data_IF_848658571499
#
_entry.id   IF_848658571499
#
_cell.length_a   1.000
_cell.length_b   1.000
_cell.length_c   1.000
_cell.angle_alpha   90.00
_cell.angle_beta   90.00
_cell.angle_gamma   90.00
#
_symmetry.space_group_name_H-M   'P 1'
#
loop_
_entity.id
_entity.type
_entity.pdbx_description
1 polymer ?
#
# COMPACT_ATOMS: atom_id res chain seq x y z
N UNK A 1 -31.68 13.58 14.61
CA UNK A 1 -32.05 13.50 13.15
C UNK A 1 -30.94 13.22 12.30
N UNK A 2 -29.53 14.13 12.80
CA UNK A 2 -28.11 14.33 12.11
C UNK A 2 -27.50 13.70 12.54
N UNK A 3 -27.28 13.22 13.51
CA UNK A 3 -26.02 12.29 14.11
C UNK A 3 -26.18 10.86 13.26
N UNK A 4 -27.74 9.77 13.00
CA UNK A 4 -27.82 8.86 12.51
C UNK A 4 -27.08 8.33 11.03
N UNK A 5 -27.74 9.84 10.18
CA UNK A 5 -27.74 9.65 7.90
C UNK A 5 -25.86 9.68 8.29
N UNK A 6 -24.98 10.58 9.20
CA UNK A 6 -23.61 11.19 8.96
C UNK A 6 -22.90 9.59 9.55
N UNK A 7 -23.45 8.61 10.51
CA UNK A 7 -22.74 7.50 10.73
C UNK A 7 -22.95 6.14 9.60
N UNK A 8 -24.05 6.43 9.02
CA UNK A 8 -24.64 5.48 8.17
C UNK A 8 -23.55 5.35 6.66
N UNK A 9 -23.36 7.10 6.71
CA UNK A 9 -22.32 7.40 5.66
C UNK A 9 -20.55 6.73 5.74
N UNK A 10 -20.23 6.89 7.27
CA UNK A 10 -19.05 6.22 7.60
C UNK A 10 -18.93 4.95 7.30
N UNK A 11 -19.79 4.07 7.29
CA UNK A 11 -19.49 2.66 7.20
C UNK A 11 -19.21 2.32 5.54
N UNK A 12 -19.80 3.16 4.76
CA UNK A 12 -19.93 2.65 3.26
C UNK A 12 -18.18 3.57 2.99
N UNK A 13 -17.97 4.45 3.25
CA UNK A 13 -17.01 5.02 3.12
C UNK A 13 -15.68 4.11 3.85
N UNK A 14 -15.91 3.73 4.74
CA UNK A 14 -14.97 2.57 5.47
C UNK A 14 -15.15 1.45 5.00
N UNK A 15 -16.19 0.57 4.22
CA UNK A 15 -16.62 -0.57 3.07
C UNK A 15 -15.60 -0.51 1.99
N UNK A 16 -15.56 0.83 1.34
CA UNK A 16 -15.01 1.39 0.64
C UNK A 16 -13.61 1.16 0.36
N UNK A 17 -12.81 1.65 1.63
CA UNK A 17 -11.40 1.49 1.76
C UNK A 17 -11.06 -0.14 1.82
N UNK A 18 -12.26 -1.10 2.78
CA UNK A 18 -11.99 -2.26 3.01
C UNK A 18 -11.50 -3.13 1.61
N UNK A 19 -12.61 -2.79 0.71
CA UNK A 19 -12.84 -3.53 -0.23
C UNK A 19 -11.18 -3.34 -1.69
N UNK A 20 -10.49 -1.81 -1.12
CA UNK A 20 -9.71 -1.70 -2.03
C UNK A 20 -8.33 -2.58 -1.70
N UNK A 21 -8.66 -2.41 -0.22
CA UNK A 21 -7.53 -2.87 0.98
C UNK A 21 -7.35 -4.53 0.34
N UNK A 22 -8.73 -5.26 -0.03
CA UNK A 22 -9.53 -6.69 0.23
C UNK A 22 -8.55 -6.85 -1.65
N UNK A 23 -8.26 -6.33 -2.14
CA UNK A 23 -8.27 -6.82 -4.10
C UNK A 23 -6.69 -6.60 -4.07
N UNK A 24 -6.31 -5.32 -3.17
CA UNK A 24 -4.55 -5.02 -3.46
C UNK A 24 -3.92 -5.63 -3.08
N UNK A 25 -4.43 -6.22 -1.45
CA UNK A 25 -3.23 -7.15 -1.02
C UNK A 25 -3.47 -8.78 -1.75
N UNK A 26 -4.36 -9.02 -2.41
CA UNK A 26 -4.51 -10.48 -3.12
C UNK A 26 -4.00 -10.53 -4.57
N UNK A 27 -3.76 -9.05 -5.46
CA UNK A 27 -3.09 -8.69 -6.29
C UNK A 27 -1.39 -9.12 -6.35
N UNK A 28 -1.13 -8.54 -4.98
CA UNK A 28 0.26 -8.51 -4.32
C UNK A 28 0.76 -10.41 -3.87
N UNK A 29 -0.15 -11.09 -3.74
CA UNK A 29 0.39 -11.91 -3.30
C UNK A 29 -0.43 -12.92 -4.26
N UNK A 30 -1.00 -13.14 -5.27
CA UNK A 30 -1.12 -14.02 -6.32
C UNK A 30 -0.49 -13.92 -7.70
N UNK A 31 -0.27 -12.73 -8.34
CA UNK A 31 -0.16 -12.30 -9.63
C UNK A 31 1.20 -12.96 -9.60
N UNK A 32 2.21 -12.41 -8.66
CA UNK A 32 3.60 -12.99 -8.71
C UNK A 32 3.52 -14.19 -9.17
N UNK A 33 2.69 -15.10 -8.53
CA UNK A 33 2.90 -16.69 -8.66
C UNK A 33 2.38 -17.06 -10.13
N UNK A 34 1.22 -16.57 -10.31
CA UNK A 34 0.16 -16.89 -11.46
C UNK A 34 1.08 -16.60 -12.84
N UNK A 35 1.88 -15.01 -12.55
CA UNK A 35 2.73 -15.08 -13.68
C UNK A 35 4.14 -15.49 -13.99
N UNK A 36 4.53 -16.25 -13.16
CA UNK A 36 5.63 -17.15 -12.91
C UNK A 36 5.57 -18.80 -13.58
N UNK A 37 4.09 -18.84 -13.00
CA UNK A 37 3.83 -20.28 -13.84
C UNK A 37 3.47 -20.39 -15.32
N UNK A 38 3.56 -18.97 -15.77
CA UNK A 38 3.44 -18.80 -17.36
C UNK A 38 4.78 -18.08 -17.90
N UNK A 39 5.95 -17.96 -17.39
CA UNK A 39 7.04 -18.39 -17.71
C UNK A 39 7.71 -16.33 -17.74
N UNK A 40 7.02 -15.66 -16.97
CA UNK A 40 7.09 -14.71 -16.66
C UNK A 40 8.06 -14.30 -15.39
N UNK A 41 9.38 -13.65 -15.73
CA UNK A 41 10.36 -13.55 -14.25
C UNK A 41 9.70 -12.39 -13.28
N UNK A 42 10.57 -11.91 -12.30
CA UNK A 42 10.52 -11.66 -11.04
C UNK A 42 11.05 -9.90 -11.32
N UNK A 43 11.64 -9.07 -12.63
CA UNK A 43 11.63 -8.10 -12.83
C UNK A 43 10.47 -8.02 -14.10
N UNK A 44 9.80 -8.11 -14.59
CA UNK A 44 8.59 -8.24 -15.78
C UNK A 44 7.39 -8.39 -14.64
N UNK A 45 7.09 -9.14 -13.57
CA UNK A 45 5.84 -8.60 -12.73
C UNK A 45 6.72 -7.37 -11.82
N UNK A 46 7.23 -7.36 -11.51
CA UNK A 46 7.93 -5.84 -10.86
C UNK A 46 7.50 -4.99 -11.64
N UNK A 47 7.54 -5.10 -13.31
CA UNK A 47 7.32 -3.79 -13.98
C UNK A 47 5.64 -3.53 -13.80
N UNK A 48 4.82 -4.77 -14.22
CA UNK A 48 3.64 -4.38 -13.59
C UNK A 48 2.84 -3.88 -12.49
N UNK A 49 3.99 -3.77 -11.68
CA UNK A 49 3.18 -2.79 -10.62
C UNK A 49 4.05 -1.56 -10.30
N UNK A 50 5.26 -1.40 -10.71
CA UNK A 50 5.98 -0.38 -10.96
C UNK A 50 5.39 0.83 -11.59
N UNK A 51 4.58 0.32 -13.07
CA UNK A 51 3.87 1.49 -14.23
C UNK A 51 3.02 1.57 -13.68
N UNK A 52 2.36 0.74 -13.06
CA UNK A 52 0.77 0.91 -11.73
C UNK A 52 1.28 2.30 -10.84
N UNK A 53 2.20 1.65 -9.91
CA UNK A 53 2.55 2.87 -9.09
C UNK A 53 3.20 4.23 -10.06
N UNK A 54 3.74 4.22 -10.99
CA UNK A 54 4.17 5.37 -11.69
C UNK A 54 2.61 6.16 -12.02
N UNK A 55 1.84 5.33 -12.69
CA UNK A 55 0.47 6.30 -13.13
C UNK A 55 -0.23 6.93 -11.37
N UNK A 56 -0.66 5.76 -10.69
CA UNK A 56 -0.96 6.08 -9.28
C UNK A 56 -0.05 7.54 -8.64
N UNK A 57 1.21 7.56 -8.65
CA UNK A 57 1.77 8.54 -7.83
C UNK A 57 1.53 9.95 -8.85
N UNK A 58 1.26 10.11 -10.06
CA UNK A 58 0.87 10.99 -10.88
C UNK A 58 -0.86 11.71 -11.07
N UNK A 59 -1.15 10.30 -11.24
CA UNK A 59 -2.74 10.64 -11.21
C UNK A 59 -3.36 11.28 -9.84
N UNK A 60 -3.16 10.31 -8.12
CA UNK A 60 -3.73 10.51 -7.44
C UNK A 60 -3.76 11.99 -7.14
N UNK A 61 -3.05 12.90 -7.10
CA UNK A 61 -3.18 14.72 -6.74
C UNK A 61 -3.85 15.25 -7.95
N UNK A 62 -3.90 14.93 -9.03
CA UNK A 62 -5.11 15.23 -10.06
C UNK A 62 -6.20 14.85 -10.00
N UNK A 63 -6.54 13.83 -9.06
CA UNK A 63 -7.84 13.66 -8.67
C UNK A 63 -8.28 14.35 -7.44
N UNK A 64 -7.23 14.71 -6.82
CA UNK A 64 -7.40 15.31 -5.50
C UNK A 64 -8.08 16.62 -5.94
N UNK A 65 -7.38 17.28 -7.02
CA UNK A 65 -8.04 18.60 -7.74
C UNK A 65 -9.45 18.36 -8.48
N UNK A 66 -9.51 17.23 -9.29
CA UNK A 66 -10.62 17.08 -10.09
C UNK A 66 -12.00 16.64 -9.01
N UNK A 67 -11.27 15.80 -7.49
CA UNK A 67 -12.79 15.89 -6.36
C UNK A 67 -13.39 17.14 -6.02
N UNK A 68 -12.33 18.20 -5.78
CA UNK A 68 -12.92 20.03 -5.51
C UNK A 68 -13.84 20.30 -7.22
N UNK A 69 -13.11 20.05 -7.92
CA UNK A 69 -13.85 20.75 -8.92
C UNK A 69 -15.13 20.21 -9.78
N UNK A 70 -15.44 18.61 -9.91
CA UNK A 70 -16.65 17.71 -10.38
C UNK A 70 -16.84 17.20 -9.08
N UNK A 71 -16.57 17.34 -7.83
CA UNK A 71 -17.38 16.84 -6.31
C UNK A 71 -16.92 15.55 -6.20
N UNK A 72 -16.71 15.40 -5.00
CA UNK A 72 -16.23 13.75 -4.19
C UNK A 72 -16.51 12.50 -4.81
N UNK A 73 -18.22 12.83 -4.54
CA UNK A 73 -19.23 11.41 -5.23
C UNK A 73 -18.19 10.86 -6.56
N UNK A 74 -18.40 11.93 -7.63
CA UNK A 74 -18.23 11.81 -9.10
C UNK A 74 -16.84 10.72 -9.25
N UNK A 75 -15.64 11.44 -8.56
CA UNK A 75 -14.05 11.10 -8.41
C UNK A 75 -14.06 9.91 -7.05
N UNK A 76 -14.95 9.49 -6.31
CA UNK A 76 -15.00 8.87 -5.58
C UNK A 76 -15.81 7.03 -6.52
N UNK A 77 -16.77 7.40 -7.07
CA UNK A 77 -17.58 6.83 -8.32
C UNK A 77 -15.98 5.82 -9.63
N UNK A 78 -15.83 7.18 -10.09
CA UNK A 78 -14.46 6.72 -10.90
C UNK A 78 -13.51 5.73 -10.54
N UNK A 79 -13.08 6.06 -9.16
CA UNK A 79 -12.18 5.61 -8.41
C UNK A 79 -12.49 3.79 -8.33
N UNK A 80 -13.96 3.63 -7.52
CA UNK A 80 -14.44 2.54 -7.31
C UNK A 80 -14.53 1.30 -8.62
N UNK A 81 -15.17 2.13 -9.24
CA UNK A 81 -15.06 1.62 -11.01
C UNK A 81 -13.73 1.30 -11.25
N UNK A 82 -12.73 1.70 -11.48
CA UNK A 82 -11.67 1.79 -12.04
C UNK A 82 -10.93 0.96 -11.29
N UNK A 83 -11.13 0.56 -9.88
CA UNK A 83 -10.49 -1.04 -8.94
C UNK A 83 -11.39 -2.22 -9.19
N UNK A 84 -12.68 -1.82 -9.58
CA UNK A 84 -13.67 -3.59 -10.38
C UNK A 84 -12.71 -3.74 -11.86
N UNK A 85 -12.99 -2.69 -12.53
CA UNK A 85 -12.37 -3.02 -13.84
C UNK A 85 -10.99 -3.75 -13.51
N UNK A 86 -10.33 -3.25 -12.80
CA UNK A 86 -8.70 -4.11 -12.53
C UNK A 86 -8.95 -5.52 -11.85
N UNK A 87 -9.74 -5.33 -11.38
CA UNK A 87 -9.78 -6.53 -10.49
C UNK A 87 -10.45 -8.11 -11.59
N UNK A 88 -11.19 -7.68 -12.57
CA UNK A 88 -11.87 -8.37 -13.58
C UNK A 88 -11.15 -8.21 -14.37
N UNK A 89 -9.72 -7.36 -14.59
CA UNK A 89 -8.93 -7.55 -15.98
C UNK A 89 -8.00 -8.14 -15.81
N UNK A 90 -7.53 -8.14 -14.38
CA UNK A 90 -5.86 -8.83 -14.19
C UNK A 90 -6.02 -9.82 -14.19
N UNK A 91 -6.79 -10.73 -14.24
CA UNK A 91 -6.80 -12.29 -14.38
C UNK A 91 -7.53 -12.72 -15.63
N UNK A 92 -7.74 -11.56 -16.83
CA UNK A 92 -8.00 -11.75 -17.94
C UNK A 92 -7.02 -12.33 -18.56
N UNK A 93 -5.55 -11.69 -18.44
CA UNK A 93 -4.97 -11.96 -19.87
C UNK A 93 -4.19 -13.42 -19.24
N UNK A 94 -3.67 -13.96 -18.00
CA UNK A 94 -3.75 -15.45 -17.46
C UNK A 94 -4.18 -16.44 -17.63
N UNK A 95 -5.71 -15.96 -18.10
CA UNK A 95 -6.55 -17.06 -18.21
C UNK A 95 -6.78 -17.12 -19.84
N UNK A 96 -6.40 -15.84 -20.88
CA UNK A 96 -6.66 -15.87 -21.73
C UNK A 96 -5.35 -17.19 -22.28
N UNK A 97 -4.29 -16.33 -21.68
CA UNK A 97 -2.90 -17.50 -22.23
C UNK A 97 -3.03 -18.97 -21.74
N UNK A 98 -3.47 -19.63 -20.75
CA UNK A 98 -4.01 -20.90 -19.91
C UNK A 98 -4.77 -21.62 -21.44
N UNK A 99 -5.46 -20.67 -22.27
CA UNK A 99 -6.22 -21.48 -22.90
C UNK A 99 -6.09 -21.13 -24.51
N UNK A 100 -4.21 -20.50 -24.57
CA UNK A 100 -3.77 -20.22 -25.92
C UNK A 100 -4.20 -19.27 -26.75
N UNK A 101 -4.73 -18.31 -26.31
CA UNK A 101 -5.77 -17.23 -27.33
C UNK A 101 -5.04 -16.45 -26.98
N UNK A 102 -3.84 -15.87 -26.37
CA UNK A 102 -2.40 -15.02 -26.22
C UNK A 102 -1.44 -15.85 -26.58
N UNK A 103 -0.24 -15.35 -27.06
CA UNK A 103 1.15 -15.61 -26.86
C UNK A 103 2.00 -14.66 -24.91
N UNK A 104 2.60 -15.48 -24.83
CA UNK A 104 3.55 -15.20 -24.11
C UNK A 104 4.61 -13.87 -24.77
N UNK A 105 4.56 -13.87 -25.79
CA UNK A 105 5.19 -11.40 -25.60
C UNK A 105 3.53 -10.89 -25.61
N UNK A 106 2.32 -11.56 -25.80
CA UNK A 106 1.58 -10.40 -25.72
C UNK A 106 1.22 -10.26 -23.56
N UNK A 107 1.22 -11.34 -22.91
CA UNK A 107 0.96 -11.55 -21.69
C UNK A 107 1.33 -10.16 -20.97
N UNK A 108 2.67 -10.01 -20.30
CA UNK A 108 3.28 -8.72 -19.70
C UNK A 108 2.54 -7.05 -20.25
N UNK A 109 2.43 -7.34 -21.45
CA UNK A 109 1.49 -6.07 -21.99
C UNK A 109 0.33 -6.26 -21.55
N UNK A 110 -0.42 -7.12 -21.71
CA UNK A 110 -1.64 -7.23 -21.18
C UNK A 110 -1.83 -6.96 -19.38
N UNK A 111 -0.66 -7.28 -18.73
CA UNK A 111 -0.88 -7.30 -17.15
C UNK A 111 -0.33 -5.90 -17.08
N UNK A 112 0.39 -5.17 -17.33
CA UNK A 112 1.05 -3.96 -17.36
C UNK A 112 -0.40 -3.05 -17.94
N UNK A 113 -1.16 -3.23 -18.72
CA UNK A 113 -2.68 -2.23 -19.64
C UNK A 113 -3.67 -2.59 -18.18
N UNK A 114 -3.71 -3.53 -17.65
CA UNK A 114 -4.79 -4.10 -16.86
C UNK A 114 -4.31 -3.01 -15.54
N UNK A 115 -3.39 -3.29 -15.30
CA UNK A 115 -2.63 -2.40 -13.83
C UNK A 115 -2.65 -0.81 -13.90
N UNK A 116 -2.43 -0.72 -15.16
CA UNK A 116 -2.41 1.02 -15.94
C UNK A 116 -4.03 1.16 -15.62
N UNK A 117 -5.36 0.48 -15.25
CA UNK A 117 -6.33 0.94 -15.54
C UNK A 117 -6.77 1.43 -13.78
N UNK A 118 -5.76 0.39 -12.88
CA UNK A 118 -5.86 0.73 -11.72
C UNK A 118 -4.98 1.87 -11.23
N UNK A 119 -3.76 2.01 -11.41
CA UNK A 119 -2.69 3.53 -11.78
C UNK A 119 -3.65 4.59 -11.99
N UNK A 120 -4.70 4.68 -12.85
CA UNK A 120 -5.02 5.93 -13.55
C UNK A 120 -6.43 6.56 -12.91
N UNK A 121 -7.52 5.10 -12.99
CA UNK A 121 -8.76 5.72 -12.38
C UNK A 121 -8.64 4.61 -10.42
N UNK A 122 -8.49 3.90 -10.51
CA UNK A 122 -8.40 3.38 -8.82
C UNK A 122 -7.55 4.72 -7.88
N UNK A 123 -6.68 4.98 -8.14
CA UNK A 123 -5.85 6.18 -7.76
C UNK A 123 -7.16 7.46 -7.11
N UNK A 124 -7.82 6.97 -7.55
CA UNK A 124 -9.09 8.49 -7.49
C UNK A 124 -9.61 8.43 -6.46
N UNK A 125 -9.93 6.99 -5.84
CA UNK A 125 -10.96 6.82 -4.14
C UNK A 125 -10.13 7.42 -3.16
N UNK A 126 -9.07 7.27 -3.35
CA UNK A 126 -8.71 7.53 -1.32
C UNK A 126 -8.52 9.05 -1.28
N UNK A 127 -8.26 10.03 -2.51
CA UNK A 127 -8.14 11.09 -2.16
C UNK A 127 -9.54 12.01 -2.07
N UNK A 128 -10.57 10.85 -3.17
CA UNK A 128 -11.77 11.83 -3.34
C UNK A 128 -12.74 11.60 -1.65
N UNK A 129 -12.67 10.16 -0.96
CA UNK A 129 -13.01 9.80 0.52
C UNK A 129 -12.03 10.51 1.37
N UNK A 130 -11.16 10.58 1.46
CA UNK A 130 -10.59 11.54 2.74
C UNK A 130 -10.67 12.70 2.37
N UNK A 131 -11.37 13.33 1.50
CA UNK A 131 -11.65 14.95 1.22
C UNK A 131 -13.15 14.95 1.50
N UNK A 132 -13.62 13.97 1.11
CA UNK A 132 -15.14 14.04 2.07
C UNK A 132 -15.24 14.07 3.24
N UNK A 133 -14.60 12.85 4.09
CA UNK A 133 -14.30 12.58 5.10
C UNK A 133 -13.64 13.99 6.29
N UNK A 134 -12.66 14.62 5.48
CA UNK A 134 -12.08 15.98 5.96
C UNK A 134 -13.25 16.95 6.10
N UNK A 135 -14.16 17.21 5.08
CA UNK A 135 -15.55 18.39 4.57
C UNK A 135 -16.81 17.94 5.98
N UNK A 136 -16.68 16.43 5.85
CA UNK A 136 -17.74 16.22 6.81
C UNK A 136 -17.53 16.06 8.30
N UNK A 137 -15.99 15.71 8.84
CA UNK A 137 -15.69 16.04 9.96
C UNK A 137 -15.64 17.57 10.67
N UNK A 138 -15.56 17.80 12.42
CA UNK A 138 -15.24 18.38 13.00
C UNK A 138 -13.50 18.83 13.28
N UNK A 139 -12.50 19.75 13.83
CA UNK A 139 -11.54 19.86 13.99
C UNK A 139 -11.17 18.59 14.88
N UNK A 140 -12.26 18.33 15.53
CA UNK A 140 -12.15 17.22 16.80
C UNK A 140 -12.16 16.04 16.45
N UNK A 141 -12.88 15.87 15.54
CA UNK A 141 -12.80 14.23 15.54
C UNK A 141 -12.19 13.59 13.60
N UNK A 142 -12.11 14.44 13.52
CA UNK A 142 -11.26 14.65 12.03
C UNK A 142 -10.11 13.22 12.14
N UNK A 143 -9.06 13.48 13.06
CA UNK A 143 -8.48 12.49 13.13
C UNK A 143 -8.60 11.12 13.43
N UNK A 144 -9.71 10.90 14.43
CA UNK A 144 -10.27 9.76 14.16
C UNK A 144 -11.20 9.02 13.14
N UNK A 145 -11.91 9.96 12.48
CA UNK A 145 -12.93 9.54 10.90
C UNK A 145 -11.50 9.27 10.24
N UNK A 146 -10.22 9.91 9.95
CA UNK A 146 -9.67 8.84 9.41
C UNK A 146 -8.47 7.65 9.62
N UNK A 147 -8.62 7.18 11.09
CA UNK A 147 -7.72 6.27 11.36
C UNK A 147 -9.09 5.62 10.84
N UNK A 148 -10.09 5.65 11.52
CA UNK A 148 -11.51 4.57 11.16
C UNK A 148 -11.30 4.68 9.28
N UNK A 149 -10.79 5.19 8.71
CA UNK A 149 -11.24 4.83 6.96
C UNK A 149 -9.90 3.96 6.84
N UNK A 150 -8.67 4.62 7.17
CA UNK A 150 -7.14 3.41 7.14
C UNK A 150 -7.82 2.19 7.77
N UNK A 151 -8.26 1.97 9.12
CA UNK A 151 -8.33 0.85 9.62
C UNK A 151 -9.36 0.02 8.40
N UNK A 152 -10.27 0.40 7.75
CA UNK A 152 -11.53 0.04 6.53
C UNK A 152 -9.96 -0.76 5.85
N UNK A 153 -9.19 0.02 4.96
CA UNK A 153 -7.89 -0.67 4.52
C UNK A 153 -7.38 -1.79 4.69
N UNK A 154 -7.07 -1.71 5.98
CA UNK A 154 -5.54 -1.92 6.76
C UNK A 154 -6.35 -3.69 6.92
N UNK A 155 -7.81 -3.76 7.53
CA UNK A 155 -8.62 -5.12 7.68
C UNK A 155 -8.42 -5.99 5.84
N UNK A 156 -8.81 -4.97 5.16
CA UNK A 156 -9.09 -5.23 3.94
C UNK A 156 -7.84 -5.97 3.58
N UNK A 157 -6.38 -5.36 3.89
CA UNK A 157 -5.22 -5.97 3.74
C UNK A 157 -5.19 -7.74 4.29
N UNK A 158 -5.51 -7.32 5.45
CA UNK A 158 -5.53 -8.92 6.20
C UNK A 158 -6.30 -9.72 5.38
N UNK A 159 -7.37 -9.33 5.08
CA UNK A 159 -8.19 -10.21 4.72
C UNK A 159 -8.56 -11.13 3.69
N UNK A 160 -8.01 -9.93 2.47
CA UNK A 160 -7.55 -10.34 1.03
C UNK A 160 -7.06 -11.29 0.90
N UNK A 161 -5.84 -11.98 1.56
CA UNK A 161 -5.02 -12.83 1.34
C UNK A 161 -5.99 -14.17 1.65
N UNK A 162 -6.15 -14.20 3.26
CA UNK A 162 -6.83 -15.56 3.73
C UNK A 162 -7.49 -15.97 3.15
N UNK A 163 -8.95 -14.56 2.15
CA UNK A 163 -9.84 -15.23 1.35
C UNK A 163 -9.58 -15.73 0.01
N UNK A 164 -8.16 -14.89 -0.36
CA UNK A 164 -7.48 -15.66 -1.38
C UNK A 164 -7.42 -17.40 -0.90
N UNK A 165 -6.32 -17.34 -0.43
CA UNK A 165 -5.49 -18.73 -0.02
C UNK A 165 -6.98 -19.42 -0.08
N UNK A 166 -8.18 -19.06 0.77
CA UNK A 166 -9.71 -20.48 0.66
C UNK A 166 -9.80 -20.87 -0.51
N UNK A 167 -10.13 -19.38 -1.62
CA UNK A 167 -10.35 -19.81 -3.18
C UNK A 167 -9.33 -20.75 -3.61
N UNK A 168 -8.16 -20.49 -3.49
CA UNK A 168 -7.02 -21.13 -4.06
C UNK A 168 -6.87 -22.53 -3.79
N UNK A 169 -6.89 -22.49 -2.57
CA UNK A 169 -7.18 -24.51 -1.81
C UNK A 169 -8.50 -24.82 -2.90
N UNK A 170 -9.56 -24.32 -2.24
CA UNK A 170 -10.73 -25.22 -2.68
C UNK A 170 -11.90 -25.12 -3.75
N UNK A 171 -11.46 -23.69 -4.55
CA UNK A 171 -12.02 -23.57 -5.60
C UNK A 171 -11.39 -23.17 -7.06
N UNK A 172 -11.84 -22.38 -7.79
CA UNK A 172 -10.99 -21.65 -8.71
C UNK A 172 -10.05 -20.35 -8.51
N UNK A 173 -8.69 -20.03 -9.30
CA UNK A 173 -7.83 -19.24 -8.85
C UNK A 173 -8.96 -17.31 -9.25
N UNK A 174 -9.65 -17.57 -10.03
CA UNK A 174 -10.22 -16.61 -10.70
C UNK A 174 -11.55 -15.98 -9.62
N UNK A 175 -12.20 -16.73 -8.93
CA UNK A 175 -13.06 -16.19 -8.00
C UNK A 175 -12.88 -15.38 -7.39
N UNK A 176 -11.88 -15.08 -6.78
CA UNK A 176 -11.57 -14.46 -5.56
C UNK A 176 -11.67 -13.04 -6.31
N UNK A 177 -10.73 -12.57 -7.33
CA UNK A 177 -11.20 -11.66 -8.00
C UNK A 177 -12.18 -10.81 -8.36
N UNK A 178 -13.29 -11.75 -9.15
CA UNK A 178 -14.19 -11.56 -9.51
C UNK A 178 -15.28 -11.31 -8.46
N UNK A 179 -15.13 -12.05 -7.33
CA UNK A 179 -15.63 -11.72 -5.61
C UNK A 179 -15.31 -10.33 -5.45
N UNK A 180 -14.49 -9.88 -5.45
CA UNK A 180 -13.66 -8.81 -4.95
C UNK A 180 -14.00 -7.52 -6.13
N UNK A 181 -13.87 -7.65 -7.11
CA UNK A 181 -14.59 -6.76 -8.29
C UNK A 181 -16.18 -6.47 -7.85
N UNK A 182 -16.88 -7.72 -7.32
CA UNK A 182 -18.33 -7.06 -7.48
C UNK A 182 -18.48 -6.66 -5.75
N UNK A 183 -17.68 -6.43 -5.33
CA UNK A 183 -17.32 -6.02 -3.83
C UNK A 183 -17.03 -4.04 -4.16
N UNK A 184 -16.35 -4.20 -5.39
CA UNK A 184 -16.07 -2.47 -5.61
C UNK A 184 -17.29 -2.19 -6.41
N UNK A 185 -17.85 -2.50 -7.32
CA UNK A 185 -19.24 -2.49 -7.82
C UNK A 185 -20.22 -1.89 -6.99
N UNK A 186 -20.39 -3.15 -5.79
CA UNK A 186 -21.15 -2.29 -4.57
C UNK A 186 -20.93 -1.55 -4.26
N UNK A 187 -19.68 -1.32 -3.98
CA UNK A 187 -18.95 0.06 -3.13
C UNK A 187 -19.34 1.22 -4.18
N UNK A 188 -19.27 0.95 -5.30
CA UNK A 188 -19.72 1.95 -6.20
C UNK A 188 -20.92 2.43 -6.09
N UNK A 189 -21.66 1.54 -6.34
CA UNK A 189 -23.67 1.15 -6.01
C UNK A 189 -23.73 2.31 -4.85
N UNK A 190 -23.33 1.57 -3.48
CA UNK A 190 -23.18 2.46 -2.31
C UNK A 190 -22.87 4.14 -2.56
N UNK A 191 -21.97 4.37 -2.51
CA UNK A 191 -21.31 5.69 -2.89
C UNK A 191 -22.10 6.63 -3.92
N UNK A 192 -22.58 5.98 -5.09
CA UNK A 192 -23.66 6.69 -6.16
C UNK A 192 -24.88 6.87 -5.42
N UNK A 193 -25.43 6.23 -3.88
CA UNK A 193 -26.56 6.32 -3.68
C UNK A 193 -26.49 7.56 -2.10
N UNK A 194 -25.70 7.10 -1.90
CA UNK A 194 -25.35 7.75 -0.49
C UNK A 194 -24.16 8.63 0.17
N UNK A 195 -23.29 9.24 -1.08
CA UNK A 195 -23.09 10.29 -1.08
C UNK A 195 -23.63 11.68 -1.70
N UNK A 196 -24.08 12.54 -0.88
CA UNK A 196 -24.18 13.61 -1.51
C UNK A 196 -22.82 14.62 -1.98
N UNK A 197 -23.58 15.12 -3.42
CA UNK A 197 -22.27 15.90 -4.09
C UNK A 197 -21.96 17.01 -2.89
N UNK A 198 -21.12 17.28 -2.20
CA UNK A 198 -20.84 18.17 -1.38
C UNK A 198 -20.04 19.35 -2.72
N UNK A 199 -20.89 20.46 -2.96
CA UNK A 199 -20.56 21.43 -3.70
C UNK A 199 -19.46 22.01 -2.98
N UNK A 200 -18.33 22.65 -4.10
CA UNK A 200 -16.92 23.30 -3.50
C UNK A 200 -17.44 24.92 -2.91
N UNK A 201 -17.29 24.73 -1.64
CA UNK A 201 -18.03 26.05 -0.93
C UNK A 201 -16.41 26.44 -0.63
N UNK A 202 -16.12 27.34 -2.15
CA UNK A 202 -15.38 28.01 -2.44
C UNK A 202 -14.67 28.80 -0.68
N UNK A 203 -15.41 29.16 -0.28
CA UNK A 203 -15.10 30.28 0.47
C UNK A 203 -14.74 30.16 2.01
N UNK A 204 -14.24 28.51 2.27
CA UNK A 204 -14.20 28.31 3.76
C UNK A 204 -12.27 27.74 3.76
N UNK A 205 -11.68 27.38 2.66
CA UNK A 205 -10.11 27.01 2.99
C UNK A 205 -9.45 27.63 2.62
N UNK A 206 -8.38 28.73 3.63
CA UNK A 206 -7.17 29.07 3.15
C UNK A 206 -6.68 27.75 2.26
N UNK A 207 -5.86 28.26 1.58
CA UNK A 207 -5.40 27.53 0.71
C UNK A 207 -4.24 26.82 1.47
N UNK A 208 -4.54 25.27 1.39
CA UNK A 208 -3.48 24.71 2.54
C UNK A 208 -2.37 25.00 2.12
N UNK A 209 -1.03 25.52 2.59
CA UNK A 209 0.23 26.05 2.78
C UNK A 209 0.85 24.52 2.43
N UNK A 210 1.63 24.81 1.43
CA UNK A 210 2.08 23.56 0.77
C UNK A 210 3.63 23.38 0.97
N UNK A 211 3.76 22.24 1.79
CA UNK A 211 5.71 21.72 1.92
C UNK A 211 6.40 21.73 0.67
N UNK A 212 7.14 22.24 0.45
CA UNK A 212 8.08 22.14 -0.71
C UNK A 212 9.24 20.66 -0.07
N UNK A 213 9.03 19.84 -1.34
CA UNK A 213 10.04 18.90 -1.12
C UNK A 213 11.61 19.36 -0.48
N UNK A 214 12.13 20.40 -1.26
CA UNK A 214 13.32 20.93 -0.98
C UNK A 214 13.35 21.92 0.29
N UNK A 215 12.28 21.87 1.04
CA UNK A 215 12.66 21.98 2.88
C UNK A 215 13.40 21.30 3.15
N UNK A 216 14.52 22.17 3.70
CA UNK A 216 15.56 21.49 4.96
C UNK A 216 15.17 20.64 6.13
N UNK A 217 13.57 20.76 6.37
CA UNK A 217 12.70 20.84 7.35
C UNK A 217 12.16 19.11 6.70
N UNK A 218 11.87 18.97 5.52
CA UNK A 218 10.96 18.31 4.96
C UNK A 218 11.26 16.91 4.36
N UNK A 219 12.58 17.40 3.40
CA UNK A 219 13.25 16.30 2.33
C UNK A 219 13.91 14.94 3.38
N UNK A 220 14.75 15.09 4.36
CA UNK A 220 15.00 14.49 5.02
C UNK A 220 13.76 12.94 5.68
N UNK A 221 12.52 13.55 6.03
CA UNK A 221 11.70 12.08 5.63
C UNK A 221 11.19 11.86 5.23
N UNK A 222 11.10 12.29 3.61
CA UNK A 222 10.57 11.92 2.54
C UNK A 222 11.31 10.89 1.94
N UNK A 223 12.65 11.42 2.30
CA UNK A 223 14.18 10.09 2.05
C UNK A 223 14.23 8.85 2.68
N UNK A 224 13.64 9.28 3.95
CA UNK A 224 13.51 7.97 4.83
C UNK A 224 12.13 6.87 4.72
N UNK A 225 11.20 7.72 4.12
CA UNK A 225 10.23 6.85 4.25
C UNK A 225 10.29 6.53 3.06
N UNK A 226 10.32 6.59 1.83
CA UNK A 226 10.93 6.20 0.51
C UNK A 226 11.94 4.89 0.60
N UNK A 227 13.16 5.20 1.55
CA UNK A 227 13.92 4.10 1.42
C UNK A 227 13.13 3.28 2.18
N UNK A 228 12.14 2.99 2.91
CA UNK A 228 11.28 1.98 4.17
C UNK A 228 10.46 1.56 2.90
N UNK A 229 9.78 2.54 2.03
CA UNK A 229 9.25 1.97 1.15
C UNK A 229 9.37 1.38 0.25
N UNK A 230 10.61 1.30 -0.79
CA UNK A 230 11.39 0.54 -1.32
C UNK A 230 11.59 -0.61 -0.78
N UNK A 231 11.89 -0.70 0.46
CA UNK A 231 12.53 -2.07 1.27
C UNK A 231 11.17 -3.07 1.01
N UNK A 232 9.75 -2.30 1.54
CA UNK A 232 8.43 -2.72 1.66
C UNK A 232 8.07 -3.39 -0.05
N UNK A 233 8.01 -2.53 -0.56
CA UNK A 233 7.72 -3.17 -2.11
C UNK A 233 8.64 -4.27 -2.59
N UNK A 234 9.47 -4.54 -2.35
CA UNK A 234 10.74 -5.77 -2.60
C UNK A 234 9.83 -7.33 -1.97
N UNK A 235 9.83 -6.83 -0.96
CA UNK A 235 9.12 -7.98 -0.34
C UNK A 235 7.85 -8.39 -1.15
N UNK A 236 7.02 -6.97 -1.36
CA UNK A 236 5.49 -7.51 -2.13
C UNK A 236 5.48 -7.90 -3.27
N UNK A 237 6.74 -7.52 -3.88
CA UNK A 237 6.95 -8.08 -5.29
C UNK A 237 7.63 -9.26 -5.56
N UNK A 238 8.41 -9.59 -4.30
CA UNK A 238 9.64 -10.67 -4.95
C UNK A 238 8.94 -12.02 -4.03
N UNK A 239 8.21 -11.79 -2.74
CA UNK A 239 7.56 -12.88 -1.71
C UNK A 239 7.12 -14.64 -2.08
N UNK A 240 6.34 -14.04 -3.58
CA UNK A 240 5.51 -15.05 -4.34
C UNK A 240 6.69 -16.13 -5.29
N UNK A 241 7.68 -15.22 -5.38
CA UNK A 241 8.99 -16.01 -6.38
C UNK A 241 9.55 -17.00 -5.18
N UNK A 242 9.79 -15.87 -4.29
CA UNK A 242 10.74 -16.81 -3.58
C UNK A 242 10.29 -17.69 -2.34
N UNK A 243 9.02 -18.10 -2.32
CA UNK A 243 8.50 -19.25 -1.88
C UNK A 243 8.15 -19.77 -2.51
N UNK A 244 7.71 -19.28 -4.45
CA UNK A 244 8.07 -20.48 -5.37
C UNK A 244 9.24 -21.52 -5.54
N UNK A 245 10.14 -20.31 -5.89
CA UNK A 245 11.87 -21.10 -6.27
C UNK A 245 12.74 -21.64 -5.25
N UNK A 246 12.11 -20.71 -4.05
CA UNK A 246 13.46 -21.12 -3.00
C UNK A 246 12.82 -22.44 -2.18
N UNK A 247 11.30 -22.46 -1.86
CA UNK A 247 10.52 -23.23 -1.02
C UNK A 247 10.13 -24.51 -1.91
N UNK A 248 10.28 -24.67 -3.30
CA UNK A 248 10.08 -25.68 -4.21
C UNK A 248 8.47 -25.98 -3.38
N UNK A 249 7.66 -25.02 -3.11
CA UNK A 249 6.39 -25.51 -3.35
C UNK A 249 5.72 -25.45 -4.99
N UNK A 250 4.35 -26.22 -5.14
CA UNK A 250 3.43 -25.99 -6.05
C UNK A 250 2.84 -24.50 -5.81
N UNK A 251 2.86 -24.08 -7.21
CA UNK A 251 2.28 -22.91 -7.40
C UNK A 251 0.96 -22.69 -7.12
N UNK A 252 -0.08 -23.65 -6.62
CA UNK A 252 -1.17 -23.52 -6.03
C UNK A 252 -1.04 -23.42 -4.10
N UNK A 253 0.17 -24.51 -4.10
CA UNK A 253 0.24 -24.26 -2.47
C UNK A 253 1.17 -23.01 -2.62
N UNK A 254 2.38 -22.45 -3.17
CA UNK A 254 2.53 -21.11 -2.82
C UNK A 254 2.19 -19.97 -2.68
N UNK A 255 0.92 -19.92 -3.66
CA UNK A 255 -0.12 -19.05 -3.76
C UNK A 255 -0.98 -18.93 -2.19
N UNK A 256 -1.17 -20.27 -1.48
CA UNK A 256 -1.24 -19.95 -0.09
C UNK A 256 -0.85 -19.82 0.77
N UNK A 257 0.58 -19.99 0.83
CA UNK A 257 1.43 -19.93 1.55
C UNK A 257 1.66 -18.51 1.54
N UNK A 258 1.93 -17.90 0.53
CA UNK A 258 2.27 -16.20 0.64
C UNK A 258 0.86 -15.59 1.08
N UNK A 259 -0.94 -16.06 0.50
CA UNK A 259 -1.24 -15.26 1.10
C UNK A 259 -1.63 -15.55 3.09
N UNK A 260 -1.50 -16.64 3.31
CA UNK A 260 -1.60 -16.53 5.05
C UNK A 260 0.11 -15.93 5.32
N UNK A 261 1.17 -15.96 4.66
CA UNK A 261 2.10 -15.11 5.36
C UNK A 261 2.00 -13.65 4.94
N UNK A 262 1.74 -13.12 4.09
CA UNK A 262 1.18 -11.96 3.71
C UNK A 262 -0.05 -11.21 5.04
N UNK A 263 -1.37 -12.39 5.39
CA UNK A 263 -2.34 -11.55 6.25
C UNK A 263 -1.54 -11.88 7.81
N UNK A 264 -1.01 -12.98 7.80
CA UNK A 264 0.19 -12.93 9.18
C UNK A 264 1.26 -11.41 9.46
N UNK A 265 1.50 -11.25 8.29
CA UNK A 265 2.19 -10.26 8.13
C UNK A 265 1.48 -8.88 8.35
N UNK A 266 0.64 -8.07 7.93
CA UNK A 266 -0.24 -7.18 7.70
C UNK A 266 -0.95 -7.61 9.24
N UNK A 267 -1.09 -8.59 9.85
CA UNK A 267 -1.70 -8.29 11.30
C UNK A 267 -0.82 -8.47 12.47
N UNK A 268 0.67 -8.65 11.90
CA UNK A 268 1.82 -7.79 12.99
C UNK A 268 1.63 -6.49 13.27
N UNK A 269 1.77 -6.14 11.62
CA UNK A 269 1.54 -4.26 11.54
C UNK A 269 0.63 -3.50 12.64
N UNK A 270 -0.64 -4.20 12.48
CA UNK A 270 -1.79 -3.87 13.07
C UNK A 270 -1.53 -4.20 14.93
N UNK A 271 -0.89 -4.95 14.71
CA UNK A 271 -0.84 -5.54 16.86
C UNK A 271 0.17 -4.60 16.91
N UNK A 272 1.16 -3.97 16.08
CA UNK A 272 2.25 -3.35 16.70
C UNK A 272 2.18 -1.80 16.61
N UNK A 273 1.09 -1.32 15.58
CA UNK A 273 0.61 -0.06 15.77
C UNK A 273 -0.34 0.55 16.97
N UNK A 274 -1.12 -0.61 17.45
CA UNK A 274 -2.05 -0.95 18.21
C UNK A 274 -1.87 -0.49 19.58
N UNK A 275 -1.06 -1.26 19.95
CA UNK A 275 -0.02 -2.13 21.02
C UNK A 275 0.79 -2.04 21.10
N UNK A 276 1.84 -1.86 20.66
CA UNK A 276 3.42 -1.23 20.85
C UNK A 276 3.96 -0.10 20.37
N UNK A 277 3.16 0.65 19.14
CA UNK A 277 3.81 1.44 18.81
C UNK A 277 3.52 2.97 19.38
N UNK A 278 2.03 2.56 20.69
CA UNK A 278 1.67 3.71 21.63
C UNK A 278 2.93 3.94 23.13
N UNK A 279 3.43 2.81 22.97
CA UNK A 279 4.44 2.77 24.19
C UNK A 279 5.54 3.25 23.99
N UNK A 280 5.84 3.73 22.83
CA UNK A 280 7.26 4.69 22.62
C UNK A 280 6.71 6.13 22.97
N UNK A 281 7.55 6.35 23.78
CA UNK A 281 7.99 7.95 23.72
C UNK A 281 8.84 8.86 23.13
N UNK A 282 10.11 8.30 22.41
CA UNK A 282 10.53 9.08 21.39
C UNK A 282 10.55 8.86 20.15
N UNK A 283 10.52 9.54 19.48
CA UNK A 283 10.19 9.63 18.06
C UNK A 283 11.90 8.88 17.39
N UNK A 284 12.80 9.71 17.51
CA UNK A 284 14.15 9.34 17.56
C UNK A 284 14.29 7.51 17.54
N UNK A 285 14.16 6.88 18.47
CA UNK A 285 13.69 5.46 19.40
C UNK A 285 12.98 5.05 17.82
N UNK A 286 12.18 5.47 17.85
CA UNK A 286 11.06 4.77 16.48
C UNK A 286 12.09 4.75 15.30
N UNK A 287 11.74 5.60 14.60
CA UNK A 287 12.95 6.26 13.03
C UNK A 287 14.16 5.37 13.06
N UNK A 288 15.31 5.03 14.75
CA UNK A 288 15.99 3.71 14.54
C UNK A 288 15.32 2.43 15.13
N UNK A 289 14.95 2.23 15.35
CA UNK A 289 14.45 0.64 15.98
C UNK A 289 13.62 -0.35 14.57
N UNK A 290 12.83 0.76 13.94
CA UNK A 290 12.15 0.13 12.89
C UNK A 290 13.36 -0.51 11.71
N UNK A 291 14.31 0.28 11.36
CA UNK A 291 14.81 0.23 9.98
C UNK A 291 15.75 -1.27 10.64
N UNK A 292 16.21 -1.30 12.23
CA UNK A 292 17.01 -2.04 12.34
C UNK A 292 16.47 -3.23 12.42
N UNK A 293 15.26 -3.26 13.27
CA UNK A 293 13.84 -4.91 12.69
C UNK A 293 13.79 -4.95 11.65
N UNK A 294 13.82 -4.22 10.25
CA UNK A 294 13.83 -4.38 8.68
C UNK A 294 15.00 -5.05 8.50
N UNK A 295 16.25 -4.33 9.25
CA UNK A 295 17.33 -5.13 8.47
C UNK A 295 17.41 -6.70 8.90
N UNK A 296 17.58 -6.94 10.61
CA UNK A 296 17.46 -8.41 10.73
C UNK A 296 16.89 -9.39 10.22
N UNK A 297 15.60 -8.68 9.76
CA UNK A 297 14.37 -9.37 9.02
C UNK A 297 15.37 -9.68 7.88
N UNK A 298 15.66 -8.90 7.13
CA UNK A 298 16.33 -9.13 5.45
C UNK A 298 17.67 -10.25 5.28
N UNK A 299 18.30 -10.08 6.58
CA UNK A 299 19.26 -10.93 7.02
C UNK A 299 18.57 -12.40 7.46
N UNK A 300 17.55 -12.21 8.02
CA UNK A 300 16.88 -13.64 8.63
C UNK A 300 16.57 -14.44 7.09
N UNK A 301 16.01 -13.18 6.22
CA UNK A 301 15.08 -13.85 4.31
C UNK A 301 16.34 -14.75 4.11
N UNK A 302 17.30 -14.05 4.30
CA UNK A 302 18.67 -14.63 2.99
C UNK A 302 18.98 -16.34 3.61
N UNK A 303 18.91 -16.62 5.26
CA UNK A 303 18.86 -18.01 5.54
C UNK A 303 17.43 -18.55 5.89
N UNK A 304 16.46 -18.25 5.27
CA UNK A 304 15.08 -18.85 5.54
C UNK A 304 15.42 -20.77 4.69
N UNK A 305 14.50 -21.55 5.35
CA UNK A 305 15.11 -22.68 4.94
C UNK A 305 13.45 -23.32 4.85
N UNK A 306 12.57 -22.56 5.52
CA UNK A 306 11.20 -23.54 5.76
C UNK A 306 10.24 -22.43 5.82
N UNK A 307 9.28 -22.76 5.74
CA UNK A 307 7.77 -21.25 5.91
C UNK A 307 7.80 -21.22 7.22
N UNK A 308 8.24 -21.46 8.03
CA UNK A 308 7.79 -21.15 9.26
C UNK A 308 8.71 -19.84 10.22
N UNK A 309 9.98 -19.84 9.27
CA UNK A 309 11.28 -19.31 9.54
C UNK A 309 11.08 -17.97 8.53
N UNK A 310 10.45 -18.40 7.26
CA UNK A 310 9.82 -16.97 6.47
C UNK A 310 9.01 -16.18 7.33
N UNK A 311 7.85 -17.14 7.84
CA UNK A 311 6.98 -16.64 8.55
C UNK A 311 7.51 -15.47 9.75
N UNK A 312 8.50 -15.92 10.74
CA UNK A 312 9.31 -15.45 11.55
C UNK A 312 10.00 -14.09 11.15
N UNK A 313 10.32 -14.08 9.90
CA UNK A 313 10.97 -12.92 9.30
C UNK A 313 10.50 -11.72 8.94
N UNK A 314 9.17 -11.95 8.42
CA UNK A 314 8.19 -10.91 7.87
C UNK A 314 7.22 -10.23 8.97
N UNK A 315 7.09 -11.58 10.28
CA UNK A 315 6.57 -10.38 11.38
C UNK A 315 7.57 -9.55 12.15
N UNK A 316 8.69 -9.59 12.03
CA UNK A 316 10.01 -8.84 12.43
C UNK A 316 10.04 -7.85 11.26
N UNK A 317 9.98 -7.96 10.23
CA UNK A 317 9.81 -6.80 9.14
C UNK A 317 8.30 -6.03 9.39
N UNK A 318 7.09 -6.32 9.79
CA UNK A 318 5.96 -6.42 9.99
C UNK A 318 6.25 -4.92 11.03
N UNK A 319 6.79 -5.69 12.03
CA UNK A 319 7.04 -4.66 13.53
C UNK A 319 8.33 -3.46 13.32
N UNK A 320 8.79 -3.51 12.63
CA UNK A 320 9.76 -2.54 11.80
C UNK A 320 9.13 -1.50 11.50
N UNK A 321 8.31 -2.15 10.29
CA UNK A 321 7.50 -1.31 9.56
C UNK A 321 6.30 -0.44 10.30
N UNK A 322 5.48 -1.14 11.16
CA UNK A 322 4.94 -0.18 11.79
C UNK A 322 5.35 0.61 12.74
N UNK A 323 6.26 0.60 13.06
CA UNK A 323 6.86 1.82 14.22
C UNK A 323 7.39 2.74 13.67
N UNK A 324 8.39 2.56 12.25
CA UNK A 324 9.20 3.55 11.64
C UNK A 324 8.24 4.62 10.98
N UNK A 325 7.45 4.20 10.72
CA UNK A 325 5.89 4.74 9.50
C UNK A 325 5.48 6.17 9.93
N UNK A 326 4.75 5.99 11.31
CA UNK A 326 4.02 7.11 11.76
C UNK A 326 5.01 7.85 12.70
N UNK A 327 6.33 7.38 12.73
CA UNK A 327 7.48 8.24 13.65
C UNK A 327 7.50 9.21 12.34
N UNK A 328 7.47 9.18 11.29
CA UNK A 328 8.19 9.79 10.15
C UNK A 328 6.96 10.87 10.11
N UNK A 329 5.58 10.68 9.88
CA UNK A 329 4.57 11.22 9.75
C UNK A 329 4.72 11.97 11.23
N UNK A 330 4.51 11.59 12.15
CA UNK A 330 4.56 12.69 13.30
C UNK A 330 5.61 13.35 13.51
N UNK A 331 7.01 13.79 12.86
CA UNK A 331 8.16 14.00 13.48
C UNK A 331 8.07 15.61 12.37
N UNK A 332 7.48 14.91 11.11
CA UNK A 332 7.38 15.72 9.60
C UNK A 332 5.93 17.46 10.13
N UNK A 333 4.87 16.51 10.95
CA UNK A 333 3.93 17.08 11.12
C UNK A 333 4.14 18.12 12.67
N UNK A 334 5.25 17.92 13.54
CA UNK A 334 5.55 18.17 14.69
C UNK A 334 6.87 19.77 14.09
N UNK A 335 7.06 19.29 13.00
CA UNK A 335 8.12 20.45 12.10
C UNK A 335 7.74 21.90 11.88
N UNK A 336 6.26 21.48 12.07
CA UNK A 336 5.71 23.06 10.89
C UNK A 336 4.26 22.81 11.71
N UNK A 337 3.58 23.94 11.00
CA UNK A 337 2.40 24.83 11.73
C UNK A 337 1.68 23.91 11.43
N UNK A 338 0.13 23.88 12.42
CA UNK A 338 -0.95 22.74 12.12
C UNK A 338 -1.22 22.96 10.86
N UNK A 339 -1.40 24.51 10.42
CA UNK A 339 -1.86 24.80 8.92
C UNK A 339 -1.20 23.51 7.80
N UNK A 340 0.43 22.86 7.87
CA UNK A 340 1.01 22.11 7.45
C UNK A 340 0.51 20.59 7.46
N UNK A 341 -0.20 20.52 8.20
CA UNK A 341 -0.53 18.81 8.70
C UNK A 341 -0.82 17.74 7.78
N UNK A 342 -2.08 18.13 6.71
CA UNK A 342 -2.69 17.96 5.25
C UNK A 342 -1.60 17.39 4.52
N UNK A 343 -0.80 18.57 4.59
CA UNK A 343 0.52 18.48 3.44
C UNK A 343 1.92 17.66 3.49
N UNK A 344 2.12 17.28 5.27
CA UNK A 344 2.82 16.39 5.54
C UNK A 344 2.48 14.78 5.30
N UNK A 345 1.18 14.75 5.79
CA UNK A 345 0.58 13.35 5.28
C UNK A 345 0.68 13.09 4.03
N UNK A 346 -0.05 14.09 3.41
CA UNK A 346 -0.22 13.88 1.65
C UNK A 346 1.01 13.45 0.99
N UNK A 347 2.34 14.17 1.36
CA UNK A 347 3.77 13.96 1.28
C UNK A 347 4.20 13.16 1.18
N UNK A 348 4.36 12.24 2.71
CA UNK A 348 4.80 10.87 2.89
C UNK A 348 3.46 9.54 2.45
N UNK A 349 2.80 10.02 2.34
CA UNK A 349 1.53 9.13 1.28
C UNK A 349 1.94 9.12 0.41
N UNK A 350 2.38 9.98 -0.51
CA UNK A 350 3.43 9.74 -1.78
C UNK A 350 4.74 8.87 -1.66
N UNK A 351 5.08 8.57 -0.60
CA UNK A 351 6.73 7.94 -0.73
C UNK A 351 5.85 6.41 -1.19
N UNK A 352 4.90 5.73 -0.88
CA UNK A 352 4.52 4.87 -0.68
C UNK A 352 4.22 4.27 -2.33
N UNK A 353 3.63 4.80 -3.39
CA UNK A 353 3.71 4.42 -5.04
C UNK A 353 5.79 4.79 -5.36
N UNK A 354 5.99 5.74 -4.40
CA UNK A 354 7.62 5.81 -4.58
C UNK A 354 8.27 4.42 -4.64
N UNK A 355 7.98 3.67 -3.73
CA UNK A 355 8.48 2.82 -2.92
C UNK A 355 8.58 1.31 -4.49
N UNK A 356 7.16 1.22 -4.78
CA UNK A 356 6.78 0.22 -5.90
C UNK A 356 7.15 0.67 -7.29
N UNK A 357 7.69 2.04 -7.78
CA UNK A 357 7.98 2.60 -8.66
C UNK A 357 9.31 2.33 -9.25
N UNK A 358 10.18 2.45 -7.83
CA UNK A 358 11.44 1.93 -7.84
C UNK A 358 12.08 0.39 -7.61
N UNK A 359 11.13 0.13 -6.95
CA UNK A 359 11.83 -1.26 -6.68
C UNK A 359 11.70 -2.49 -7.87
N UNK A 360 11.59 -2.43 -9.03
CA UNK A 360 12.13 -3.40 -10.22
C UNK A 360 13.02 -2.74 -10.76
N UNK A 361 13.94 -1.79 -10.12
CA UNK A 361 15.39 -1.74 -10.64
C UNK A 361 15.97 -2.59 -9.28
N UNK A 362 15.69 -2.91 -7.97
CA UNK A 362 16.25 -3.15 -7.00
C UNK A 362 15.54 -5.09 -7.38
N UNK A 363 14.57 -5.52 -7.95
CA UNK A 363 13.90 -6.42 -8.14
C UNK A 363 15.23 -7.55 -9.24
N UNK A 364 15.41 -6.50 -9.98
CA UNK A 364 16.44 -7.41 -11.18
C UNK A 364 17.84 -7.88 -10.83
N UNK A 365 18.09 -7.59 -9.58
CA UNK A 365 19.46 -7.82 -8.38
C UNK A 365 18.79 -9.86 -8.35
N UNK A 366 17.93 -10.16 -8.18
CA UNK A 366 16.68 -11.42 -7.75
C UNK A 366 17.33 -12.03 -8.88
N UNK A 367 17.50 -11.65 -10.09
CA UNK A 367 18.20 -12.88 -11.35
C UNK A 367 19.75 -13.21 -10.91
N UNK A 368 20.45 -12.97 -10.05
CA UNK A 368 21.30 -13.09 -9.49
C UNK A 368 21.05 -13.82 -8.24
N UNK A 369 20.76 -13.97 -7.78
CA UNK A 369 19.85 -14.59 -6.56
C UNK A 369 19.40 -14.04 -5.39
N UNK A 370 18.31 -14.67 -4.83
CA UNK A 370 17.67 -13.45 -3.57
C UNK A 370 18.71 -13.67 -2.68
N UNK A 371 19.96 -13.71 -2.34
CA UNK A 371 20.88 -13.31 -1.66
C UNK A 371 21.14 -12.00 -1.96
N UNK A 372 21.51 -11.51 -3.20
CA UNK A 372 22.15 -10.21 -3.89
C UNK A 372 20.82 -9.35 -3.18
N UNK A 373 19.58 -9.25 -3.99
CA UNK A 373 18.48 -8.80 -3.72
C UNK A 373 18.73 -8.41 -2.19
N UNK A 374 18.09 -9.04 -1.36
CA UNK A 374 17.71 -9.23 0.43
C UNK A 374 19.19 -8.40 1.33
N UNK A 375 20.19 -8.66 0.91
CA UNK A 375 21.59 -8.07 0.84
C UNK A 375 21.65 -6.41 0.87
N UNK A 376 21.24 -6.27 -0.34
CA UNK A 376 21.21 -4.52 -0.96
C UNK A 376 20.17 -3.83 -0.13
N UNK A 377 19.12 -4.87 0.23
CA UNK A 377 17.66 -4.50 0.86
C UNK A 377 18.32 -4.14 2.38
N UNK A 378 18.84 -5.28 2.63
CA UNK A 378 19.82 -4.97 4.26
C UNK A 378 20.55 -3.50 4.14
N UNK A 379 21.27 -3.38 3.53
CA UNK A 379 22.15 -2.43 3.37
C UNK A 379 21.23 -0.88 2.86
N UNK A 380 20.12 -0.95 2.40
CA UNK A 380 19.40 0.46 2.42
C UNK A 380 18.69 0.40 3.79
N UNK A 381 18.48 -0.42 4.90
CA UNK A 381 18.11 -0.22 6.13
C UNK A 381 19.18 0.33 6.95
N UNK A 382 20.26 -0.14 7.10
CA UNK A 382 21.78 0.36 7.39
C UNK A 382 21.54 1.90 7.13
N UNK A 383 21.73 2.21 5.52
CA UNK A 383 21.77 3.34 5.45
C UNK A 383 20.54 4.74 5.62
N UNK A 384 19.74 3.62 6.03
CA UNK A 384 18.16 4.44 7.40
C UNK A 384 18.71 4.82 8.16
N UNK A 385 19.56 3.50 8.77
CA UNK A 385 19.63 4.20 10.17
C UNK A 385 20.96 5.12 10.23
N UNK A 386 22.05 5.29 9.65
CA UNK A 386 23.31 5.88 9.50
C UNK A 386 21.93 7.32 9.43
N UNK A 387 21.72 7.34 8.24
CA UNK A 387 20.75 8.47 8.31
C UNK A 387 20.27 9.55 8.83
N UNK A 388 19.45 8.55 9.97
CA UNK A 388 18.76 9.13 10.87
C UNK A 388 19.69 9.38 12.26
N UNK A 389 20.94 8.80 12.33
CA UNK A 389 21.90 9.05 13.46
C UNK A 389 22.36 10.26 13.55
N UNK A 390 22.69 10.23 12.02
CA UNK A 390 23.72 11.65 11.47
C UNK A 390 23.04 12.97 10.88
N UNK A 391 21.95 12.95 10.72
CA UNK A 391 21.29 14.15 9.83
C UNK A 391 21.22 15.14 11.11
N UNK A 392 21.58 16.14 10.85
CA UNK A 392 21.47 17.20 12.16
C UNK A 392 20.46 17.93 12.45
N UNK A 393 19.06 17.57 11.33
CA UNK A 393 17.80 18.22 11.47
C UNK A 393 17.18 17.45 12.47
N UNK A 394 17.38 16.09 12.36
CA UNK A 394 16.21 14.61 12.72
C UNK A 394 17.06 14.76 14.13
N UNK A 395 18.78 14.95 14.43
CA UNK A 395 18.77 15.04 15.55
C UNK A 395 18.47 15.93 16.77
N UNK A 396 17.71 16.63 16.43
CA UNK A 396 16.78 17.75 16.76
C UNK A 396 15.31 17.42 17.09
N UNK A 397 15.24 16.61 16.70
CA UNK A 397 13.34 16.23 16.91
C UNK A 397 12.65 15.47 18.11
N UNK A 398 14.31 15.35 19.23
CA UNK A 398 13.63 14.99 20.19
C UNK A 398 13.14 16.47 21.36
N UNK A 399 13.75 17.38 20.94
CA UNK A 399 13.64 18.63 21.63
C UNK A 399 12.30 19.36 21.08
N UNK A 400 11.49 18.96 20.57
CA UNK A 400 10.15 19.26 19.89
C UNK A 400 9.09 18.19 20.89
N UNK A 401 8.96 18.78 22.25
CA UNK A 401 7.50 18.02 23.43
C UNK A 401 6.54 19.33 23.14
#
# INVERSE_FOLDING_TARGET
MYKTRSEKNYLWIFFTMFTIGLGQSLVFTSIPIFAREQGLNEVEVSLVFGVSAFAWFFMSPLWGRYSDKFGTRTVALIGSLGYSANMFLIILPIFLFDRGFITSAALLPSLIACRMVYGIFGSATRPALFGYAGRISSSKNRTTIFANLESGFVLGTILGPIIGAFFFRFANNEIPFILFAMFGLLAALQLNIRLRNLESTRAALSKPKRLKIGDQKVWPFVVLSSFMSITQAIIFQTLGFYIFDKLDYSAQDAAVYVSISFGIYSTSIVITQTFITPLFKSLKTMMLLGPVLAFLSFIALIYVNDIFSLVGALILNGIGFAIVRPSYASALSQSHDESFQSSAAGLLGSTYPIGHMIAPLFVSLYVYGYFYLYSLSAIVCVITVAFTMFHPYILKTNEYK
#
